data_IF_888567448941
#
_entry.id   IF_888567448941
#
_cell.length_a   1.000
_cell.length_b   1.000
_cell.length_c   1.000
_cell.angle_alpha   90.00
_cell.angle_beta   90.00
_cell.angle_gamma   90.00
#
_symmetry.space_group_name_H-M   'P 1'
#
loop_
_entity.id
_entity.type
_entity.pdbx_description
1 polymer ?
#
# COMPACT_ATOMS: atom_id res chain seq x y z
N UNK A 1 -7.15 -10.92 13.06
CA UNK A 1 -6.98 -10.19 11.86
C UNK A 1 -7.67 -10.40 10.75
N UNK A 2 -8.61 -9.79 10.34
CA UNK A 2 -9.36 -9.29 8.93
C UNK A 2 -8.32 -9.10 7.92
N UNK A 3 -8.18 -8.70 6.98
CA UNK A 3 -7.48 -8.58 5.40
C UNK A 3 -6.18 -7.88 6.02
N UNK A 4 -5.16 -8.37 5.60
CA UNK A 4 -3.78 -8.06 6.09
C UNK A 4 -3.26 -6.96 5.06
N UNK A 5 -3.18 -6.27 5.02
CA UNK A 5 -2.93 -5.12 3.47
C UNK A 5 -0.89 -5.15 3.30
N UNK A 6 -0.44 -4.88 4.20
CA UNK A 6 1.16 -4.79 4.27
C UNK A 6 1.63 -4.68 5.57
N UNK A 7 2.59 -5.40 5.58
CA UNK A 7 3.72 -5.30 6.82
C UNK A 7 5.24 -4.28 6.01
N UNK A 8 5.65 -3.41 6.89
CA UNK A 8 6.89 -2.86 6.70
C UNK A 8 7.73 -2.71 7.78
N UNK A 9 9.13 -2.59 7.61
CA UNK A 9 9.88 -3.20 8.40
C UNK A 9 10.79 -1.49 8.39
N UNK A 10 10.68 -0.55 9.28
CA UNK A 10 11.43 0.83 8.81
C UNK A 10 10.98 1.35 7.92
N UNK A 11 9.82 1.23 7.48
CA UNK A 11 9.08 1.78 5.88
C UNK A 11 9.43 1.42 5.26
N UNK A 12 9.74 0.15 4.73
CA UNK A 12 10.38 -0.77 3.99
C UNK A 12 9.31 -1.82 3.57
N UNK A 13 8.45 -2.18 2.79
CA UNK A 13 7.57 -3.16 2.84
C UNK A 13 8.14 -3.97 2.24
N UNK A 14 7.53 -5.34 3.06
CA UNK A 14 8.20 -6.33 3.28
C UNK A 14 6.90 -7.72 2.07
N UNK A 15 7.29 -8.08 1.33
CA UNK A 15 6.90 -9.64 0.62
C UNK A 15 6.53 -10.40 1.25
N UNK A 16 5.13 -10.52 1.04
CA UNK A 16 4.35 -11.70 1.47
C UNK A 16 4.33 -13.17 0.69
N UNK A 17 5.03 -13.75 2.09
CA UNK A 17 5.34 -15.62 1.58
C UNK A 17 7.26 -15.34 1.66
N UNK A 18 7.74 -14.19 1.66
CA UNK A 18 9.03 -14.44 0.88
C UNK A 18 9.52 -13.82 2.55
N UNK A 19 9.40 -12.34 2.84
CA UNK A 19 9.93 -11.78 3.82
C UNK A 19 8.93 -11.88 5.29
N UNK A 20 7.97 -12.37 5.14
CA UNK A 20 6.82 -12.83 6.22
C UNK A 20 6.28 -13.71 6.01
N UNK A 21 5.38 -14.35 6.93
CA UNK A 21 4.33 -15.18 6.78
C UNK A 21 3.23 -14.75 7.95
N UNK A 22 1.68 -15.09 7.26
CA UNK A 22 0.61 -15.24 8.41
C UNK A 22 0.04 -16.19 8.65
N UNK A 23 -0.18 -16.24 9.70
CA UNK A 23 -0.25 -17.81 10.55
C UNK A 23 -1.67 -17.74 10.73
N UNK A 24 -1.86 -18.80 9.13
CA UNK A 24 -3.29 -19.19 9.04
C UNK A 24 -4.13 -19.25 10.35
N UNK A 25 -5.43 -19.25 10.48
CA UNK A 25 -6.37 -18.65 11.48
C UNK A 25 -5.92 -18.28 12.89
N UNK A 26 -5.03 -17.44 12.59
CA UNK A 26 -4.33 -16.38 13.89
C UNK A 26 -4.26 -15.55 13.50
N UNK A 27 -4.03 -14.23 14.80
CA UNK A 27 -3.49 -12.74 14.93
C UNK A 27 -1.75 -12.85 14.59
N UNK A 28 -1.31 -13.54 13.86
CA UNK A 28 0.38 -13.75 13.99
C UNK A 28 0.85 -13.68 13.08
N UNK A 29 1.97 -12.62 13.03
CA UNK A 29 3.09 -12.83 11.67
C UNK A 29 4.25 -13.62 12.52
N UNK A 30 5.19 -14.15 10.98
CA UNK A 30 6.14 -15.20 11.57
C UNK A 30 7.49 -13.93 10.35
N UNK A 31 8.28 -13.59 10.95
CA UNK A 31 9.33 -13.28 9.59
C UNK A 31 10.45 -14.56 9.73
N UNK A 32 10.77 -15.24 8.54
CA UNK A 32 12.07 -15.99 8.51
C UNK A 32 13.66 -15.99 9.03
N UNK A 33 13.85 -14.10 8.53
CA UNK A 33 14.99 -13.51 9.18
C UNK A 33 14.29 -12.37 10.27
N UNK A 34 14.69 -13.13 11.62
CA UNK A 34 14.38 -11.23 12.21
C UNK A 34 14.94 -10.52 12.12
N UNK A 35 13.98 -9.05 12.38
CA UNK A 35 14.71 -7.61 12.28
C UNK A 35 15.54 -7.14 13.20
N UNK A 36 16.28 -6.73 12.71
CA UNK A 36 17.39 -5.51 13.85
C UNK A 36 16.46 -5.10 15.08
N UNK A 37 17.34 -5.72 16.07
CA UNK A 37 16.52 -4.79 17.43
C UNK A 37 16.35 -3.59 17.43
N UNK A 38 15.07 -3.22 17.65
CA UNK A 38 15.37 -1.39 17.73
C UNK A 38 14.15 -0.95 16.30
N UNK A 39 13.91 -1.86 15.33
CA UNK A 39 13.16 -1.80 14.23
C UNK A 39 11.82 -1.67 14.71
N UNK A 40 11.09 -0.54 13.96
CA UNK A 40 9.94 -0.17 13.68
C UNK A 40 8.92 -1.44 12.81
N UNK A 41 8.31 -1.99 12.76
CA UNK A 41 7.00 -2.77 12.65
C UNK A 41 5.97 -2.04 12.43
N UNK A 42 5.45 -1.82 10.97
CA UNK A 42 4.20 -1.12 11.11
C UNK A 42 3.24 -1.99 9.99
N UNK A 43 2.14 -3.22 10.42
CA UNK A 43 1.53 -3.40 10.29
C UNK A 43 0.29 -2.68 9.43
N UNK A 44 -0.47 -2.73 8.17
CA UNK A 44 -1.78 -2.27 7.87
C UNK A 44 -2.60 -3.27 7.73
N UNK A 45 -3.67 -3.36 8.21
CA UNK A 45 -4.83 -4.50 8.20
C UNK A 45 -5.69 -3.89 8.49
N UNK A 46 -7.53 -4.58 7.70
CA UNK A 46 -8.46 -4.46 7.65
C UNK A 46 -9.19 -5.28 9.23
N UNK A 47 -9.83 -4.20 10.61
CA UNK A 47 -10.37 -5.05 11.38
C UNK A 47 -11.43 -5.17 10.85
N UNK A 48 -12.59 -6.47 10.16
CA UNK A 48 -13.71 -6.61 10.16
C UNK A 48 -14.21 -8.49 10.42
N UNK A 49 -15.52 -7.75 10.86
CA UNK A 49 -16.30 -9.25 10.69
C UNK A 49 -17.02 -9.34 9.32
N UNK A 50 -17.02 -10.86 9.19
CA UNK A 50 -17.43 -11.69 7.90
C UNK A 50 -17.54 -10.24 6.99
N UNK A 51 -16.88 -9.87 5.77
CA UNK A 51 -17.44 -8.71 5.59
C UNK A 51 -16.38 -8.01 4.35
N UNK A 52 -17.81 -8.05 3.16
CA UNK A 52 -17.71 -6.81 2.35
C UNK A 52 -17.99 -5.22 2.97
N UNK A 53 -16.95 -4.66 2.69
CA UNK A 53 -16.82 -3.44 3.77
C UNK A 53 -17.75 -2.80 2.20
N UNK A 54 -18.69 -1.96 2.86
CA UNK A 54 -19.63 -1.09 2.16
C UNK A 54 -19.73 -0.16 2.24
N UNK A 55 -19.66 1.28 0.65
CA UNK A 55 -19.37 2.63 1.09
C UNK A 55 -21.07 2.79 1.46
N UNK A 56 -20.92 4.46 1.48
CA UNK A 56 -21.71 5.35 1.88
C UNK A 56 -23.48 4.91 1.08
N UNK A 57 -22.45 4.19 -0.15
CA UNK A 57 -24.19 3.83 -1.31
C UNK A 57 -24.48 2.53 -1.41
N UNK A 58 -23.95 2.01 -0.45
CA UNK A 58 -24.15 0.45 -0.12
C UNK A 58 -23.36 -0.24 -1.76
N UNK A 59 -22.22 -0.06 -2.27
CA UNK A 59 -21.44 -0.61 -2.92
C UNK A 59 -20.34 -1.16 -2.01
N UNK A 60 -20.02 -2.44 -2.28
CA UNK A 60 -19.06 -3.27 -2.23
C UNK A 60 -17.58 -2.29 -2.37
N UNK A 61 -16.57 -1.93 -1.03
CA UNK A 61 -15.19 -1.65 -1.28
C UNK A 61 -14.47 -2.70 -1.75
N UNK A 62 -13.51 -2.15 -2.57
CA UNK A 62 -12.78 -3.00 -3.25
C UNK A 62 -11.18 -2.77 -3.23
N UNK A 63 -10.46 -2.84 -3.29
CA UNK A 63 -8.71 -3.33 -2.80
C UNK A 63 -8.56 -3.65 -4.23
N UNK A 64 -7.33 -2.47 -4.70
CA UNK A 64 -6.56 -2.79 -5.76
C UNK A 64 -5.33 -2.45 -6.02
N UNK A 65 -4.07 -3.09 -6.64
CA UNK A 65 -2.86 -2.83 -6.35
C UNK A 65 -2.37 -2.79 -7.67
N UNK A 66 -1.62 -1.17 -7.96
CA UNK A 66 -1.35 -1.03 -9.23
C UNK A 66 0.13 -0.38 -9.37
N UNK A 67 0.95 -0.79 -10.88
CA UNK A 67 2.47 -0.48 -10.39
C UNK A 67 2.58 -0.01 -11.98
N UNK A 68 3.59 0.89 -11.22
CA UNK A 68 3.75 2.04 -12.36
C UNK A 68 5.33 2.18 -12.90
N UNK A 69 6.13 2.06 -13.81
CA UNK A 69 7.55 3.14 -13.69
C UNK A 69 7.90 4.21 -14.12
N UNK A 70 8.73 4.89 -13.41
CA UNK A 70 8.56 6.49 -13.44
C UNK A 70 9.90 6.95 -14.75
N UNK A 71 9.01 7.37 -16.10
CA UNK A 71 9.80 7.60 -17.21
C UNK A 71 10.59 8.33 -17.12
N UNK A 72 10.91 9.36 -16.32
CA UNK A 72 11.24 10.51 -16.20
C UNK A 72 10.15 11.92 -17.04
N UNK A 73 9.28 11.89 -17.77
CA UNK A 73 8.04 12.36 -17.58
C UNK A 73 7.16 13.22 -16.81
N UNK A 74 6.68 12.01 -15.98
CA UNK A 74 4.96 12.71 -15.36
C UNK A 74 5.34 12.24 -13.98
N UNK A 75 4.98 13.44 -13.02
CA UNK A 75 4.98 12.66 -11.55
C UNK A 75 3.23 12.48 -11.21
N UNK A 76 2.31 12.55 -12.60
CA UNK A 76 1.20 12.32 -12.23
C UNK A 76 0.87 10.73 -12.99
N UNK A 77 0.28 9.54 -11.89
CA UNK A 77 -0.18 8.55 -12.68
C UNK A 77 -2.07 8.19 -12.72
N UNK A 78 -2.33 7.27 -13.68
CA UNK A 78 -3.47 7.37 -13.14
C UNK A 78 -3.74 5.61 -13.10
N UNK A 79 -4.66 5.47 -12.04
CA UNK A 79 -5.06 4.26 -11.70
C UNK A 79 -6.17 3.92 -12.45
N UNK A 80 -6.42 2.64 -12.67
CA UNK A 80 -8.51 2.11 -13.22
C UNK A 80 -9.22 3.08 -12.51
N UNK A 81 -9.16 2.64 -11.08
CA UNK A 81 -11.03 3.07 -10.86
C UNK A 81 -10.62 4.46 -9.99
N UNK A 82 -11.81 4.98 -10.15
CA UNK A 82 -11.94 6.18 -8.83
C UNK A 82 -11.47 5.37 -7.47
N UNK A 83 -10.68 6.53 -6.84
CA UNK A 83 -10.18 6.29 -5.47
C UNK A 83 -11.05 6.73 -4.39
N UNK A 84 -11.15 5.92 -3.49
CA UNK A 84 -11.69 6.05 -2.30
C UNK A 84 -10.63 6.77 -1.21
N UNK A 85 -9.80 5.95 -0.98
CA UNK A 85 -8.65 6.46 -0.15
C UNK A 85 -7.29 5.06 -0.72
N UNK A 86 -6.18 6.03 -0.24
CA UNK A 86 -4.72 5.48 -0.83
C UNK A 86 -4.54 4.76 0.22
N UNK A 87 -4.35 3.17 0.12
CA UNK A 87 -4.28 2.56 1.45
C UNK A 87 -2.46 3.01 2.11
N UNK A 88 -1.70 2.41 0.69
CA UNK A 88 -0.06 2.64 0.34
C UNK A 88 -0.08 3.14 -1.03
N UNK A 89 0.90 3.68 -0.65
CA UNK A 89 2.09 4.05 -1.82
C UNK A 89 3.22 4.31 -1.57
N UNK A 90 4.63 3.31 -2.65
CA UNK A 90 5.39 3.00 -2.14
C UNK A 90 6.35 3.40 -3.61
N UNK A 91 7.66 3.97 -3.31
CA UNK A 91 8.36 4.05 -4.59
C UNK A 91 9.69 3.03 -4.36
N UNK A 92 9.55 1.97 -5.05
CA UNK A 92 10.59 1.11 -4.68
C UNK A 92 10.66 0.22 -3.58
N UNK A 93 10.09 -0.13 -3.31
CA UNK A 93 9.32 -0.41 -1.47
C UNK A 93 9.33 0.18 -0.57
N UNK A 94 9.59 1.53 -0.70
CA UNK A 94 9.63 2.45 0.66
C UNK A 94 8.48 3.41 0.51
N UNK A 95 7.60 2.80 1.48
CA UNK A 95 6.54 3.60 1.66
C UNK A 95 6.49 5.06 1.70
N UNK A 96 5.98 5.52 0.78
CA UNK A 96 5.53 7.31 1.18
C UNK A 96 4.18 7.50 2.14
N UNK A 97 4.56 9.52 2.60
CA UNK A 97 3.52 9.72 2.91
C UNK A 97 2.27 10.31 2.38
N UNK A 98 1.25 10.73 2.52
CA UNK A 98 0.02 10.99 1.80
C UNK A 98 0.33 12.64 2.52
N UNK A 99 0.28 13.93 1.44
CA UNK A 99 0.23 15.31 1.70
C UNK A 99 2.19 15.46 1.96
N UNK A 100 2.68 14.65 1.81
CA UNK A 100 4.27 14.59 1.98
C UNK A 100 4.77 13.97 0.55
N UNK A 101 5.15 12.71 0.33
CA UNK A 101 5.90 12.37 -1.04
C UNK A 101 4.51 12.34 -1.92
N UNK A 102 3.19 12.10 -1.64
CA UNK A 102 2.16 12.11 -2.94
C UNK A 102 0.84 13.05 -2.77
N UNK A 103 0.15 13.48 -3.33
CA UNK A 103 -1.39 13.95 -2.89
C UNK A 103 -2.20 13.11 -4.20
N UNK A 104 -3.52 13.04 -3.82
CA UNK A 104 -4.56 12.44 -4.52
C UNK A 104 -5.41 13.71 -5.44
N UNK A 105 -4.50 14.22 -6.51
CA UNK A 105 -4.99 15.14 -7.27
C UNK A 105 -6.38 14.97 -8.27
N UNK A 106 -6.84 13.83 -8.35
CA UNK A 106 -8.04 14.08 -9.23
C UNK A 106 -8.75 12.64 -9.40
N UNK A 107 -9.52 12.42 -9.95
CA UNK A 107 -10.80 11.07 -9.33
C UNK A 107 -10.18 10.11 -9.19
N UNK A 108 -9.09 9.74 -10.03
CA UNK A 108 -7.93 8.12 -10.63
C UNK A 108 -6.73 8.46 -10.57
N UNK A 109 -6.54 9.77 -10.37
CA UNK A 109 -5.34 10.32 -10.56
C UNK A 109 -4.26 10.86 -9.13
N UNK A 110 -3.16 10.48 -8.99
CA UNK A 110 -1.68 10.42 -7.99
C UNK A 110 -1.23 11.13 -8.31
N UNK A 111 -0.40 12.46 -8.46
CA UNK A 111 0.88 13.34 -7.79
C UNK A 111 1.60 12.90 -7.57
N UNK A 112 2.42 12.72 -7.35
CA UNK A 112 4.14 12.92 -6.91
C UNK A 112 4.64 13.74 -6.30
N UNK A 113 5.16 14.37 -5.26
CA UNK A 113 5.51 15.48 -4.79
C UNK A 113 7.07 15.72 -5.04
N UNK A 114 7.84 14.70 -5.08
CA UNK A 114 9.18 15.04 -4.98
C UNK A 114 9.49 14.08 -7.10
N UNK A 115 10.67 14.69 -7.44
CA UNK A 115 11.06 13.75 -8.76
C UNK A 115 11.64 12.28 -7.76
N UNK A 116 11.28 11.16 -8.39
CA UNK A 116 11.94 9.88 -7.80
C UNK A 116 13.28 9.77 -9.57
N UNK A 117 13.92 8.94 -9.01
CA UNK A 117 15.34 8.45 -9.92
C UNK A 117 14.14 7.58 -11.04
N UNK A 118 15.01 7.72 -11.88
CA UNK A 118 14.44 7.45 -13.66
C UNK A 118 13.98 5.90 -13.41
N UNK A 119 13.12 5.28 -14.11
CA UNK A 119 12.83 3.65 -13.89
C UNK A 119 12.89 3.01 -12.24
N UNK A 120 12.37 4.06 -11.35
CA UNK A 120 11.54 3.64 -9.82
C UNK A 120 10.39 3.24 -10.78
N UNK A 121 10.14 2.28 -9.50
CA UNK A 121 8.95 1.56 -9.95
C UNK A 121 7.96 1.89 -8.24
N UNK A 122 6.44 2.25 -8.62
CA UNK A 122 5.83 2.90 -8.21
C UNK A 122 4.15 2.00 -7.60
N UNK A 123 4.43 1.36 -6.62
CA UNK A 123 3.19 0.58 -5.92
C UNK A 123 2.06 1.71 -5.29
N UNK A 124 0.70 1.42 -6.08
CA UNK A 124 -0.53 2.15 -5.20
C UNK A 124 -1.52 1.16 -5.08
N UNK A 125 -1.32 1.15 -3.67
CA UNK A 125 -2.93 0.11 -3.20
C UNK A 125 -3.61 1.44 -2.66
N UNK A 126 -4.71 0.98 -3.24
CA UNK A 126 -5.83 1.76 -3.11
C UNK A 126 -7.83 1.12 -3.04
N UNK A 127 -8.44 1.92 -2.56
CA UNK A 127 -9.66 1.53 -1.99
C UNK A 127 -10.47 2.25 -3.45
N UNK A 128 -11.51 1.39 -4.17
CA UNK A 128 -12.75 1.58 -5.09
C UNK A 128 -14.22 0.99 -4.99
#
# INVERSE_FOLDING_TARGET
IGILFSVAINGLLQERGVDFYHIAGTSKISFPTPPLEGSIITITYFKGRNSVFIDNYGKPIQVNTEYFTYDGSSLSFNVLSAINSVVSLDINGLVEEEGQGFDITGLNEITLNYTPVVNSKIGITYLF
#
